data_IF_735245038388
#
_entry.id   IF_735245038388
#
_cell.length_a   1.000
_cell.length_b   1.000
_cell.length_c   1.000
_cell.angle_alpha   90.00
_cell.angle_beta   90.00
_cell.angle_gamma   90.00
#
_symmetry.space_group_name_H-M   'P 1'
#
loop_
_entity.id
_entity.type
_entity.pdbx_description
1 polymer ?
#
# COMPACT_ATOMS: atom_id res chain seq x y z
N UNK A 1 -8.62 -6.40 -11.79
CA UNK A 1 -8.38 -7.83 -10.55
C UNK A 1 -6.80 -8.77 -10.88
N UNK A 2 -6.30 -8.52 -10.57
CA UNK A 2 -4.67 -9.33 -11.17
C UNK A 2 -4.66 -10.17 -10.35
N UNK A 3 -4.37 -11.67 -11.15
CA UNK A 3 -4.60 -13.09 -10.71
C UNK A 3 -3.57 -13.19 -9.05
N UNK A 4 -2.53 -12.78 -9.40
CA UNK A 4 -1.90 -12.70 -8.16
C UNK A 4 -2.11 -12.31 -6.91
N UNK A 5 -3.28 -11.34 -6.83
CA UNK A 5 -4.07 -10.82 -5.40
C UNK A 5 -5.11 -11.97 -4.90
N UNK A 6 -5.46 -12.96 -5.84
CA UNK A 6 -6.15 -14.36 -5.31
C UNK A 6 -5.39 -14.50 -4.64
N UNK A 7 -4.52 -15.12 -5.23
CA UNK A 7 -3.11 -16.01 -4.74
C UNK A 7 -2.46 -15.73 -3.61
N UNK A 8 -2.02 -14.44 -3.59
CA UNK A 8 -2.12 -14.19 -1.87
C UNK A 8 -3.15 -13.82 -1.01
N UNK A 9 -4.43 -13.71 -1.54
CA UNK A 9 -5.86 -13.94 -0.54
C UNK A 9 -5.77 -15.58 0.40
N UNK A 10 -5.56 -16.35 -0.82
CA UNK A 10 -5.87 -17.67 -0.45
C UNK A 10 -4.36 -18.02 0.53
N UNK A 11 -3.48 -17.87 -0.07
CA UNK A 11 -2.20 -18.00 1.07
C UNK A 11 -2.32 -17.47 2.60
N UNK A 12 -2.41 -16.44 2.52
CA UNK A 12 -2.90 -15.74 3.84
C UNK A 12 -3.75 -16.35 4.43
N UNK A 13 -5.10 -16.95 3.92
CA UNK A 13 -6.31 -17.61 4.29
C UNK A 13 -6.12 -18.41 5.28
N UNK A 14 -4.95 -19.61 4.10
CA UNK A 14 -4.83 -21.03 4.29
C UNK A 14 -3.65 -20.86 5.53
N UNK A 15 -3.08 -19.58 6.03
CA UNK A 15 -1.70 -19.73 7.08
C UNK A 15 -2.55 -19.30 7.95
N UNK A 16 -3.59 -18.65 8.05
CA UNK A 16 -4.18 -18.39 9.07
C UNK A 16 -5.21 -19.47 9.39
N UNK A 17 -5.44 -20.27 9.10
CA UNK A 17 -6.60 -21.86 9.59
C UNK A 17 -5.46 -22.57 10.04
N UNK A 18 -3.71 -22.96 9.44
CA UNK A 18 -3.05 -23.64 9.94
C UNK A 18 -2.50 -22.91 11.65
N UNK A 19 -2.44 -21.49 11.37
CA UNK A 19 -1.70 -21.19 12.41
C UNK A 19 -2.80 -21.34 13.85
N UNK A 20 -4.20 -21.12 13.43
CA UNK A 20 -5.24 -21.61 14.65
C UNK A 20 -5.08 -22.75 14.91
N UNK A 21 -4.73 -24.00 13.97
CA UNK A 21 -4.80 -25.35 14.23
C UNK A 21 -3.69 -25.49 15.12
N UNK A 22 -2.70 -25.40 14.98
CA UNK A 22 -1.25 -25.43 15.39
C UNK A 22 -1.13 -24.66 16.96
N UNK A 23 -1.52 -23.61 17.08
CA UNK A 23 -1.42 -22.66 18.33
C UNK A 23 -2.76 -22.78 19.10
N UNK A 24 -2.51 -23.18 20.94
CA UNK A 24 -3.26 -23.74 21.20
C UNK A 24 -3.82 -22.50 22.29
N UNK A 25 -2.97 -21.29 22.34
CA UNK A 25 -2.77 -20.28 23.05
C UNK A 25 -3.46 -18.64 22.30
N UNK A 26 -4.16 -19.56 21.42
CA UNK A 26 -5.47 -18.25 20.87
C UNK A 26 -6.52 -18.03 21.79
N UNK A 27 -6.51 -16.97 21.91
CA UNK A 27 -7.74 -16.82 22.75
C UNK A 27 -8.95 -16.25 21.84
N UNK A 28 -10.01 -16.53 22.23
CA UNK A 28 -11.07 -16.55 21.08
C UNK A 28 -11.08 -16.87 19.60
N UNK A 29 -10.37 -17.75 19.74
CA UNK A 29 -9.74 -18.52 18.19
C UNK A 29 -11.13 -18.64 17.16
N UNK A 30 -12.57 -18.92 17.39
CA UNK A 30 -13.38 -18.93 16.57
C UNK A 30 -13.70 -16.93 15.82
N UNK A 31 -13.37 -16.33 16.72
CA UNK A 31 -13.39 -15.05 16.43
C UNK A 31 -11.85 -14.60 15.90
N UNK A 32 -11.26 -14.78 15.75
CA UNK A 32 -9.50 -14.29 15.60
C UNK A 32 -9.55 -15.20 14.23
N UNK A 33 -10.08 -16.66 13.89
CA UNK A 33 -10.37 -17.12 12.54
C UNK A 33 -10.98 -16.41 11.61
N UNK A 34 -12.59 -16.15 12.21
CA UNK A 34 -13.29 -15.34 11.33
C UNK A 34 -12.57 -14.39 10.64
N UNK A 35 -12.38 -13.38 11.46
CA UNK A 35 -11.21 -12.09 11.39
C UNK A 35 -10.33 -12.64 10.10
N UNK A 36 -9.41 -13.43 10.44
CA UNK A 36 -8.58 -13.77 10.10
C UNK A 36 -8.53 -14.51 8.42
N UNK A 37 -10.18 -14.94 8.03
CA UNK A 37 -10.58 -15.08 7.08
C UNK A 37 -11.64 -14.01 5.94
N UNK A 38 -11.72 -13.05 6.71
CA UNK A 38 -12.95 -12.10 5.89
C UNK A 38 -11.91 -10.69 5.95
N UNK A 39 -10.99 -10.39 6.37
CA UNK A 39 -10.06 -9.27 6.42
C UNK A 39 -9.22 -9.43 5.26
N UNK A 40 -8.49 -10.26 4.84
CA UNK A 40 -7.61 -10.58 3.81
C UNK A 40 -8.61 -10.19 2.42
N UNK A 41 -9.52 -10.61 2.17
CA UNK A 41 -10.43 -10.18 1.27
C UNK A 41 -10.46 -8.82 0.53
N UNK A 42 -10.30 -7.86 1.80
CA UNK A 42 -10.04 -6.42 1.62
C UNK A 42 -8.63 -6.22 0.67
N UNK A 43 -7.78 -7.10 0.93
CA UNK A 43 -6.56 -6.79 -0.50
C UNK A 43 -7.34 -6.96 -2.02
N UNK A 44 -8.16 -7.63 -1.77
CA UNK A 44 -8.86 -7.78 -3.40
C UNK A 44 -9.40 -6.00 -4.54
N UNK A 45 -10.02 -5.28 -3.51
CA UNK A 45 -10.10 -4.18 -3.48
C UNK A 45 -8.78 -2.80 -3.23
N UNK A 46 -7.71 -3.63 -3.10
CA UNK A 46 -7.14 -2.16 -2.49
C UNK A 46 -6.43 -1.46 -3.25
N UNK A 47 -6.56 -1.46 -4.63
CA UNK A 47 -6.47 -0.72 -5.49
C UNK A 47 -7.41 0.12 -6.36
N UNK A 48 -8.23 -0.39 -6.11
CA UNK A 48 -9.53 0.47 -6.47
C UNK A 48 -10.39 1.57 -5.22
N UNK A 49 -9.93 1.18 -3.71
CA UNK A 49 -10.13 1.35 -3.16
C UNK A 49 -9.32 1.68 -1.58
N UNK A 50 -8.47 2.33 -1.87
CA UNK A 50 -7.22 2.03 -0.78
C UNK A 50 -7.81 2.68 0.52
N UNK A 51 -8.32 3.91 0.89
CA UNK A 51 -8.63 4.14 2.05
C UNK A 51 -10.02 3.54 2.38
N UNK A 52 -10.55 3.27 1.89
CA UNK A 52 -11.41 2.46 2.49
C UNK A 52 -10.99 1.25 3.16
N UNK A 53 -10.34 0.20 2.40
CA UNK A 53 -10.04 -0.91 2.79
C UNK A 53 -8.96 -0.90 3.86
N UNK A 54 -8.13 0.02 4.23
CA UNK A 54 -7.41 1.00 5.46
C UNK A 54 -8.28 0.58 6.56
N UNK A 55 -9.61 1.84 6.37
CA UNK A 55 -10.56 1.87 7.61
C UNK A 55 -11.35 0.61 7.75
N UNK A 56 -11.38 -0.07 6.70
CA UNK A 56 -12.33 -1.33 7.32
C UNK A 56 -11.43 -2.31 7.76
N UNK A 57 -10.79 -2.63 7.64
CA UNK A 57 -9.39 -3.49 7.94
C UNK A 57 -9.07 -3.23 9.74
N UNK A 58 -7.95 -1.88 9.41
CA UNK A 58 -7.57 -1.25 10.77
C UNK A 58 -8.85 -0.67 12.24
N UNK A 59 -10.19 -0.20 11.10
CA UNK A 59 -11.05 -0.24 12.20
C UNK A 59 -11.57 -1.02 12.57
N UNK A 60 -11.95 -2.52 11.65
CA UNK A 60 -11.81 -3.80 12.82
C UNK A 60 -11.24 -4.23 13.74
N UNK A 61 -9.53 -3.86 13.68
CA UNK A 61 -8.94 -3.94 14.45
C UNK A 61 -8.66 -3.53 15.71
N UNK A 62 -8.67 -1.93 15.47
CA UNK A 62 -9.05 -1.60 16.41
C UNK A 62 -10.47 -1.56 17.27
N UNK A 63 -11.73 -1.72 16.84
CA UNK A 63 -12.77 -2.18 17.84
C UNK A 63 -12.32 -3.53 18.17
N UNK A 64 -11.45 -4.31 17.90
CA UNK A 64 -11.01 -5.69 18.82
C UNK A 64 -10.07 -5.76 19.80
N UNK A 65 -8.72 -4.62 19.50
CA UNK A 65 -8.07 -4.30 20.47
C UNK A 65 -8.87 -3.55 21.31
N UNK A 66 -9.82 -2.67 21.64
CA UNK A 66 -10.15 -2.06 22.54
C UNK A 66 -11.28 -2.68 23.42
N UNK A 67 -12.35 -4.13 23.24
CA UNK A 67 -12.95 -5.32 23.11
C UNK A 67 -11.62 -5.67 24.18
N UNK A 68 -10.45 -6.08 23.60
CA UNK A 68 -9.25 -7.19 24.67
C UNK A 68 -9.53 -6.14 26.00
N UNK A 69 -8.69 -4.89 25.49
CA UNK A 69 -8.58 -4.15 26.68
C UNK A 69 -9.35 -4.30 27.37
N UNK A 70 -11.11 -3.85 27.59
CA UNK A 70 -12.50 -4.01 28.10
C UNK A 70 -12.18 -5.01 28.46
N UNK A 71 -12.17 -6.52 27.99
CA UNK A 71 -13.02 -7.70 28.62
C UNK A 71 -11.21 -8.12 29.53
N UNK A 72 -10.49 -6.93 29.64
CA UNK A 72 -9.26 -7.81 30.03
C UNK A 72 -8.60 -9.66 29.69
N UNK A 73 -8.60 -9.64 28.80
CA UNK A 73 -8.27 -10.78 27.92
C UNK A 73 -6.77 -10.36 27.08
N UNK A 74 -5.81 -11.84 26.70
CA UNK A 74 -5.14 -11.52 26.21
C UNK A 74 -5.27 -11.04 24.69
N UNK A 75 -4.18 -10.23 24.09
CA UNK A 75 -4.14 -10.14 22.66
C UNK A 75 -4.28 -11.61 21.84
N UNK A 76 -5.49 -11.60 20.90
CA UNK A 76 -5.78 -12.49 19.98
C UNK A 76 -4.88 -12.68 18.54
N UNK A 77 -3.77 -12.00 18.81
CA UNK A 77 -2.77 -11.64 17.64
C UNK A 77 -2.01 -12.87 16.91
N UNK A 78 -2.80 -13.36 15.44
CA UNK A 78 -2.10 -14.11 14.88
C UNK A 78 -1.19 -13.31 13.66
N UNK A 79 -0.49 -14.65 13.05
CA UNK A 79 0.89 -13.73 13.19
C UNK A 79 0.90 -13.73 11.37
N UNK A 80 -0.16 -14.84 11.05
CA UNK A 80 -1.04 -14.79 9.72
C UNK A 80 -1.69 -12.88 9.49
N UNK A 81 -1.86 -12.38 10.04
CA UNK A 81 -2.11 -10.48 10.05
C UNK A 81 -1.43 -9.91 9.45
N UNK A 82 0.16 -10.36 9.19
CA UNK A 82 1.21 -9.49 8.80
C UNK A 82 0.71 -9.12 7.52
N UNK A 83 -0.34 -9.55 6.94
CA UNK A 83 -1.05 -8.94 5.49
C UNK A 83 -0.98 -7.66 5.96
N UNK A 84 -1.58 -6.99 7.21
CA UNK A 84 -1.89 -5.66 6.90
C UNK A 84 -0.91 -4.98 6.71
N UNK A 85 0.21 -5.16 6.80
CA UNK A 85 1.73 -4.65 5.80
C UNK A 85 1.36 -3.99 4.76
N UNK A 86 0.70 -5.08 3.69
CA UNK A 86 0.19 -4.59 2.76
C UNK A 86 -0.94 -3.84 2.29
N UNK A 87 -1.41 -2.67 3.19
CA UNK A 87 -2.29 -2.08 3.42
C UNK A 87 -1.69 -0.52 2.96
N UNK A 88 -0.81 -0.54 3.98
CA UNK A 88 -0.07 1.18 4.26
C UNK A 88 0.29 1.31 3.04
N UNK A 89 0.99 0.26 2.51
CA UNK A 89 1.68 0.17 1.36
C UNK A 89 0.97 0.52 0.10
N UNK A 90 -0.07 -0.12 -0.08
CA UNK A 90 -1.42 0.17 -1.47
C UNK A 90 -1.73 1.30 -1.25
N UNK A 91 -2.23 1.97 -0.03
CA UNK A 91 -2.70 3.60 0.45
C UNK A 91 -1.99 4.18 -0.28
N UNK A 92 -0.73 4.15 0.08
CA UNK A 92 0.24 5.59 -0.01
C UNK A 92 0.41 5.04 -2.04
N UNK A 93 0.83 4.10 -2.60
CA UNK A 93 0.71 3.65 -4.08
C UNK A 93 -0.01 4.34 -4.77
N UNK A 94 -1.44 3.82 -4.66
CA UNK A 94 -2.32 4.06 -5.62
C UNK A 94 -3.25 5.23 -4.67
N UNK A 95 -3.24 5.86 -3.43
CA UNK A 95 -3.92 7.11 -2.94
C UNK A 95 -4.16 8.23 -3.17
N UNK A 96 -5.05 8.92 -3.34
CA UNK A 96 -4.51 10.69 -3.60
C UNK A 96 -3.85 11.15 -2.27
N UNK A 97 -3.42 12.41 -2.42
CA UNK A 97 -2.65 12.41 -0.95
C UNK A 97 -3.87 12.95 0.54
N UNK A 98 -4.49 13.29 0.01
CA UNK A 98 -5.70 13.26 1.09
C UNK A 98 -6.26 11.66 1.96
N UNK A 99 -5.88 11.10 0.94
CA UNK A 99 -6.56 9.70 1.26
C UNK A 99 -5.31 9.20 1.94
N UNK A 100 -4.18 9.42 1.65
CA UNK A 100 -2.67 8.59 2.24
C UNK A 100 -2.64 9.28 3.90
N UNK A 101 -3.10 11.09 3.86
CA UNK A 101 -2.61 11.14 5.39
C UNK A 101 -4.24 10.37 6.05
N UNK A 102 -5.36 10.59 5.66
CA UNK A 102 -6.52 10.24 6.55
C UNK A 102 -5.93 8.81 7.17
N UNK A 103 -5.71 7.59 6.00
CA UNK A 103 -5.71 6.36 5.90
C UNK A 103 -4.55 6.18 6.90
N UNK A 104 -3.42 7.06 6.96
CA UNK A 104 -1.98 6.65 7.87
C UNK A 104 -2.62 7.01 9.12
N UNK A 105 -3.16 7.80 9.26
CA UNK A 105 -3.55 8.30 10.38
C UNK A 105 -4.64 7.39 11.37
N UNK A 106 -5.37 6.50 10.43
CA UNK A 106 -5.98 5.01 10.83
C UNK A 106 -4.79 4.45 10.86
N UNK A 107 -4.36 4.23 10.53
CA UNK A 107 -2.81 3.12 10.92
C UNK A 107 -2.41 3.25 11.67
N UNK A 108 -2.33 4.59 12.17
CA UNK A 108 -1.92 5.41 13.71
C UNK A 108 -2.64 4.77 14.64
N UNK A 109 -3.52 5.31 14.45
CA UNK A 109 -5.00 4.67 15.87
C UNK A 109 -4.50 3.13 15.74
N UNK A 110 -4.76 2.37 14.74
CA UNK A 110 -4.93 0.77 15.14
C UNK A 110 -3.79 0.22 15.49
N UNK A 111 -2.29 0.81 15.44
CA UNK A 111 -1.06 0.80 15.97
C UNK A 111 -1.30 0.99 17.32
N UNK A 112 -1.38 2.31 17.87
CA UNK A 112 -1.39 2.82 19.10
C UNK A 112 -2.63 1.99 20.11
N UNK A 113 -3.36 1.89 19.68
CA UNK A 113 -4.10 1.02 20.50
C UNK A 113 -3.94 -0.97 20.88
N UNK A 114 -3.41 -1.23 19.54
CA UNK A 114 -2.46 -2.41 19.94
C UNK A 114 -1.32 -2.66 20.73
N UNK A 115 -0.92 -1.54 20.92
CA UNK A 115 0.54 -1.61 21.88
C UNK A 115 -0.14 -1.34 22.90
N UNK A 116 -1.17 -0.52 23.23
CA UNK A 116 -2.23 -0.54 24.59
C UNK A 116 -2.56 -1.22 25.37
N UNK A 117 -2.93 -2.29 24.31
CA UNK A 117 -3.63 -3.42 24.22
C UNK A 117 -2.49 -4.63 25.11
N UNK A 118 -1.27 -4.58 24.33
CA UNK A 118 -0.49 -5.50 24.53
C UNK A 118 0.98 -4.68 24.82
N UNK A 119 1.13 -3.91 25.83
CA UNK A 119 2.25 -3.53 26.39
C UNK A 119 3.36 -4.13 26.27
N UNK A 120 4.06 -4.79 25.87
CA UNK A 120 5.82 -5.67 26.07
C UNK A 120 6.67 -4.60 26.96
N UNK A 121 7.56 -4.12 25.89
CA UNK A 121 8.64 -2.88 26.16
C UNK A 121 8.64 -1.71 25.36
N UNK A 122 9.37 -0.94 25.86
CA UNK A 122 9.35 0.34 24.57
C UNK A 122 10.04 0.06 23.69
N UNK A 123 11.21 -0.69 23.63
CA UNK A 123 12.15 -1.30 22.51
C UNK A 123 10.82 -2.09 21.12
N UNK A 124 10.04 -2.64 21.63
CA UNK A 124 9.56 -3.78 20.40
C UNK A 124 8.35 -2.71 20.37
N UNK A 125 7.97 -1.40 20.83
CA UNK A 125 7.13 -0.95 20.46
C UNK A 125 7.36 0.18 19.04
N UNK A 126 8.79 0.58 19.52
CA UNK A 126 9.57 1.48 18.64
C UNK A 126 9.53 0.47 17.26
N UNK A 127 10.16 -0.47 17.49
CA UNK A 127 10.34 -1.50 16.41
C UNK A 127 9.24 -1.86 15.74
N UNK A 128 8.69 -2.48 16.25
CA UNK A 128 6.83 -2.31 15.55
C UNK A 128 6.35 -1.51 14.99
N UNK A 129 7.00 -0.30 15.22
CA UNK A 129 6.27 1.20 14.52
C UNK A 129 7.03 1.18 13.19
N UNK A 130 8.21 0.85 13.28
CA UNK A 130 9.24 1.12 12.20
C UNK A 130 8.55 0.29 10.91
N UNK A 131 8.85 -1.30 11.69
CA UNK A 131 7.97 -2.09 10.92
C UNK A 131 6.83 -2.12 10.06
N UNK A 132 6.22 -1.50 10.88
CA UNK A 132 4.43 -1.28 10.46
C UNK A 132 4.54 -0.06 9.50
N UNK A 133 5.49 1.03 9.30
CA UNK A 133 5.89 2.02 8.40
C UNK A 133 6.63 1.57 7.03
N UNK A 134 7.52 0.89 7.32
CA UNK A 134 7.88 0.66 6.45
C UNK A 134 7.48 0.22 4.61
N UNK A 135 6.39 -0.82 4.74
CA UNK A 135 5.83 -0.93 3.60
C UNK A 135 5.02 0.25 2.59
N UNK A 136 4.90 1.69 3.84
CA UNK A 136 4.11 2.67 3.36
C UNK A 136 5.38 3.89 2.72
N UNK A 137 6.47 3.26 3.30
CA UNK A 137 7.54 4.16 3.24
C UNK A 137 8.13 3.26 1.13
N UNK A 138 8.36 2.42 1.25
CA UNK A 138 8.47 1.51 -0.06
C UNK A 138 7.33 1.69 -1.42
N UNK A 139 6.14 2.16 -0.58
CA UNK A 139 5.08 2.39 -1.62
C UNK A 139 5.45 3.86 -2.19
N UNK A 140 5.83 4.52 -0.96
CA UNK A 140 5.73 6.19 -1.87
C UNK A 140 7.28 6.36 -2.40
N UNK A 141 8.41 5.43 -2.42
CA UNK A 141 9.50 5.62 -2.96
C UNK A 141 9.14 5.27 -4.58
N UNK A 142 8.40 3.66 -4.60
CA UNK A 142 7.53 3.27 -5.94
C UNK A 142 7.01 4.11 -6.97
N UNK A 143 5.73 5.01 -5.83
CA UNK A 143 4.62 6.13 -6.47
C UNK A 143 6.07 7.10 -6.94
N UNK A 144 6.86 8.03 -6.64
CA UNK A 144 7.83 9.09 -6.97
C UNK A 144 8.96 8.69 -8.21
N UNK A 145 9.41 7.17 -7.85
CA UNK A 145 10.23 6.42 -9.21
C UNK A 145 9.05 6.35 -10.29
N UNK A 146 8.31 6.01 -10.16
CA UNK A 146 7.33 6.24 -11.36
C UNK A 146 6.81 7.59 -11.85
N UNK A 147 6.47 8.38 -11.33
CA UNK A 147 6.29 9.78 -11.65
C UNK A 147 7.53 10.31 -12.25
N UNK A 148 9.13 10.03 -11.18
CA UNK A 148 9.98 10.67 -12.12
C UNK A 148 10.11 9.97 -13.81
N UNK A 149 9.58 8.62 -13.71
CA UNK A 149 10.03 8.17 -15.37
C UNK A 149 8.87 8.39 -15.95
N UNK A 150 8.03 9.14 -15.63
CA UNK A 150 6.81 9.55 -16.74
C UNK A 150 7.05 11.15 -16.85
N UNK A 151 7.82 11.86 -16.49
CA UNK A 151 8.68 12.88 -16.62
C UNK A 151 9.43 12.81 -17.44
N UNK A 152 10.38 11.98 -17.10
CA UNK A 152 11.60 11.69 -18.02
C UNK A 152 10.61 11.19 -19.38
N UNK A 153 9.82 10.52 -19.64
CA UNK A 153 9.36 10.08 -21.05
C UNK A 153 8.60 11.45 -21.94
N UNK A 154 7.91 12.51 -21.11
CA UNK A 154 7.76 13.75 -21.63
C UNK A 154 8.23 14.77 -22.25
N UNK A 155 9.55 14.75 -21.33
CA UNK A 155 10.73 15.03 -21.87
C UNK A 155 11.16 14.91 -22.76
N UNK A 156 11.38 13.58 -23.04
CA UNK A 156 12.03 12.85 -24.08
C UNK A 156 11.07 12.83 -25.60
N UNK A 157 9.80 12.91 -25.31
CA UNK A 157 8.79 13.20 -26.27
C UNK A 157 9.30 14.51 -26.97
N UNK A 158 9.19 15.49 -25.94
CA UNK A 158 8.94 16.92 -26.22
C UNK A 158 10.61 17.52 -27.29
N UNK A 159 11.52 16.72 -26.39
CA UNK A 159 13.02 16.87 -26.98
C UNK A 159 12.92 16.70 -28.70
N UNK A 160 12.57 15.04 -28.71
CA UNK A 160 11.97 14.59 -30.24
C UNK A 160 11.21 15.72 -30.84
N UNK A 161 10.20 16.13 -30.79
CA UNK A 161 9.55 17.16 -31.51
C UNK A 161 10.06 18.60 -32.04
N UNK A 162 10.91 18.99 -30.69
CA UNK A 162 12.15 20.04 -31.38
C UNK A 162 12.72 19.97 -31.97
N UNK A 163 13.52 18.43 -31.98
CA UNK A 163 14.35 18.17 -33.24
C UNK A 163 13.83 17.64 -34.52
N UNK A 164 12.85 17.38 -34.42
CA UNK A 164 12.26 17.03 -36.04
C UNK A 164 11.69 18.30 -36.58
N UNK A 165 11.00 19.59 -35.74
CA UNK A 165 10.34 21.02 -35.85
C UNK A 165 11.90 21.94 -36.59
N UNK A 166 13.02 21.52 -36.18
CA UNK A 166 14.51 22.08 -36.64
C UNK A 166 15.02 21.58 -37.94
N UNK A 167 14.69 19.96 -37.80
CA UNK A 167 15.25 19.47 -39.18
C UNK A 167 14.61 19.70 -40.13
N UNK A 168 13.22 20.02 -40.12
CA UNK A 168 12.11 20.43 -40.86
C UNK A 168 12.46 21.79 -41.27
N UNK A 169 12.76 22.66 -40.28
CA UNK A 169 12.89 24.03 -40.75
C UNK A 169 14.03 24.62 -41.58
N UNK A 170 15.81 23.59 -41.18
CA UNK A 170 16.80 23.57 -41.79
C UNK A 170 16.45 23.29 -43.00
N UNK A 171 15.79 22.02 -43.12
CA UNK A 171 15.33 21.39 -44.61
C UNK A 171 14.62 22.56 -45.56
N UNK A 172 13.32 22.99 -45.01
CA UNK A 172 12.58 24.02 -45.78
C UNK A 172 13.42 25.21 -46.24
N UNK A 173 14.29 25.79 -45.38
CA UNK A 173 15.40 27.05 -45.19
C UNK A 173 15.93 26.67 -46.83
N UNK A 174 16.86 25.32 -46.59
CA UNK A 174 17.72 24.65 -47.58
C UNK A 174 17.19 25.20 -49.16
N UNK A 175 16.17 24.67 -49.21
CA UNK A 175 15.24 24.12 -50.07
C UNK A 175 14.88 25.46 -50.79
N UNK A 176 14.29 26.24 -50.30
CA UNK A 176 13.90 27.73 -50.62
C UNK A 176 15.23 28.57 -51.25
N UNK A 177 16.24 28.55 -50.07
CA UNK A 177 17.38 29.25 -50.60
C UNK A 177 18.09 28.91 -52.17
N UNK A 178 17.69 27.38 -52.62
CA UNK A 178 18.17 26.68 -53.62
C UNK A 178 17.25 26.98 -55.02
N UNK A 179 16.44 27.67 -54.79
CA UNK A 179 15.28 27.50 -55.62
C UNK A 179 15.49 29.25 -55.86
N UNK A 180 15.76 30.26 -54.89
CA UNK A 180 15.93 31.58 -54.98
C UNK A 180 17.39 32.11 -55.80
N UNK A 181 18.28 30.76 -55.68
CA UNK A 181 19.88 31.34 -56.55
C UNK A 181 19.45 30.85 -58.13
N UNK A 182 18.49 29.91 -58.46
CA UNK A 182 18.26 29.18 -59.74
C UNK A 182 17.09 29.80 -60.40
N UNK A 183 16.54 30.94 -59.76
CA UNK A 183 15.71 32.27 -60.48
C UNK A 183 16.22 33.30 -60.97
#
# INVERSE_FOLDING_TARGET
MVWWDRWLVFGVMLTAVVEVMVRDDVVLAPVALALALVLPLSLLWRRIHPLGMVVIVFGAVTVMNVITMAGGTESFGLYSMAFLLLLPYSLVRWGSGKEVVVGLGVVLVGYTTGIAADFTSMSEAIGGFVFALSPALIGAVLRSRDHARRQDREQAVLSEREQIARELHDTVAHHVSAIAIRA
#
